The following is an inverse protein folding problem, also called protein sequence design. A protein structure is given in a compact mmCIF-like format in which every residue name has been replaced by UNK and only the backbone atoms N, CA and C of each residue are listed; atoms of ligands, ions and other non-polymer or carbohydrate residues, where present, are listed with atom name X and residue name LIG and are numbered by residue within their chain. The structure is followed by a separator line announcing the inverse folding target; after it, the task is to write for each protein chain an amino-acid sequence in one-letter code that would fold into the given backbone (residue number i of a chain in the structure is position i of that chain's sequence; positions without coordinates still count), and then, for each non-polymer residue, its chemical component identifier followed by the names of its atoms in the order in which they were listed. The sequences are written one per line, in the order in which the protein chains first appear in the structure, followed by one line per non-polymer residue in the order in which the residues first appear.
data_IF_747935128148
#
_entry.id   IF_747935128148
#
_cell.length_a   1.000
_cell.length_b   1.000
_cell.length_c   1.000
_cell.angle_alpha   90.00
_cell.angle_beta   90.00
_cell.angle_gamma   90.00
#
_symmetry.space_group_name_H-M   'P 1'
#
loop_
_entity.id
_entity.type
_entity.pdbx_description
1 polymer ?
#
# COMPACT_ATOMS: atom_id res chain seq x y z
N UNK A 1 -24.69 -3.21 13.56
CA UNK A 1 -24.03 -1.92 12.49
C UNK A 1 -23.01 -2.68 11.63
N UNK A 2 -22.75 -2.74 10.97
CA UNK A 2 -22.20 -4.39 9.73
C UNK A 2 -21.05 -3.32 9.09
N UNK A 3 -21.12 -1.97 9.01
CA UNK A 3 -19.71 -1.08 8.53
C UNK A 3 -18.43 -0.91 9.41
N UNK A 4 -17.17 -0.73 8.85
CA UNK A 4 -16.00 0.26 9.47
C UNK A 4 -15.50 0.37 8.35
N UNK A 5 -14.51 1.49 9.11
CA UNK A 5 -13.51 1.90 7.90
C UNK A 5 -12.18 2.79 8.76
N UNK A 6 -11.24 3.21 8.06
CA UNK A 6 -10.32 3.89 8.49
C UNK A 6 -9.82 4.38 7.26
N UNK A 7 -9.10 5.69 7.73
CA UNK A 7 -8.60 6.56 6.51
C UNK A 7 -6.75 7.45 6.87
N UNK A 8 -6.34 7.40 6.45
CA UNK A 8 -4.93 8.44 6.79
C UNK A 8 -4.15 9.10 5.94
N UNK A 9 -3.83 9.88 5.68
CA UNK A 9 -3.21 10.90 5.37
C UNK A 9 -2.07 11.36 5.70
N UNK A 10 -0.77 11.55 4.80
CA UNK A 10 0.43 12.32 5.56
C UNK A 10 0.64 13.56 4.18
N UNK A 11 1.04 14.76 5.01
CA UNK A 11 1.64 15.49 4.08
C UNK A 11 3.45 15.71 4.38
N UNK A 12 4.29 15.51 3.47
CA UNK A 12 5.65 15.80 3.88
C UNK A 12 6.56 16.55 3.01
N UNK A 13 7.22 17.37 3.91
CA UNK A 13 7.89 18.02 3.41
C UNK A 13 9.85 18.10 3.58
N UNK A 14 10.26 17.17 2.78
CA UNK A 14 11.67 16.70 2.93
C UNK A 14 12.47 17.61 2.28
N UNK A 15 13.11 18.11 2.41
CA UNK A 15 14.54 18.75 1.67
C UNK A 15 16.05 18.12 1.81
N UNK A 16 16.73 18.14 0.93
CA UNK A 16 18.34 17.73 1.19
C UNK A 16 18.98 19.13 1.71
N UNK A 17 19.65 18.76 2.34
CA UNK A 17 20.35 20.57 2.87
C UNK A 17 22.01 19.78 3.64
N UNK A 18 22.57 20.92 3.17
CA UNK A 18 24.55 20.84 3.76
C UNK A 18 25.11 19.80 2.97
N UNK A 19 25.13 19.68 1.83
CA UNK A 19 26.01 19.06 0.57
C UNK A 19 26.65 19.99 0.33
N UNK A 20 27.96 19.46 -0.10
CA UNK A 20 28.93 19.69 -0.97
C UNK A 20 28.84 19.94 -2.46
N UNK A 21 27.49 19.52 -2.95
CA UNK A 21 26.35 19.27 -4.11
C UNK A 21 25.70 20.54 -4.41
N UNK A 22 25.97 22.10 -4.59
CA UNK A 22 25.17 23.28 -4.49
C UNK A 22 23.39 22.57 -5.30
N UNK A 23 24.02 21.59 -6.45
CA UNK A 23 22.57 21.60 -7.27
C UNK A 23 21.57 20.66 -6.66
N UNK A 24 22.04 20.11 -5.81
CA UNK A 24 21.03 18.88 -4.99
C UNK A 24 20.73 19.99 -4.01
N UNK A 25 20.81 20.47 -3.66
CA UNK A 25 20.63 21.16 -1.97
C UNK A 25 19.45 22.09 -1.81
N UNK A 26 18.42 22.33 -1.42
CA UNK A 26 17.07 22.81 -1.42
C UNK A 26 16.13 21.77 -2.22
N UNK A 27 16.64 20.80 -2.98
CA UNK A 27 15.76 19.93 -4.16
C UNK A 27 14.97 19.05 -2.89
N UNK A 28 13.94 18.70 -3.16
CA UNK A 28 12.77 17.64 -2.03
C UNK A 28 13.63 16.09 -2.21
N UNK A 29 14.23 15.83 -1.12
CA UNK A 29 14.47 14.04 -1.26
C UNK A 29 13.91 13.47 -1.94
N UNK A 30 15.15 12.16 -2.51
CA UNK A 30 14.67 11.41 -3.59
C UNK A 30 13.50 10.52 -2.57
N UNK A 31 12.57 9.63 -3.76
CA UNK A 31 11.71 8.66 -3.68
C UNK A 31 10.55 9.72 -2.54
N UNK A 32 10.68 10.55 -2.05
CA UNK A 32 9.81 11.47 -1.21
C UNK A 32 8.11 11.90 -1.54
N UNK A 33 7.53 11.35 -1.72
CA UNK A 33 6.28 12.54 -2.17
C UNK A 33 5.72 13.36 -1.16
N UNK A 34 5.43 14.30 -1.70
CA UNK A 34 4.52 15.08 -1.01
C UNK A 34 3.25 15.00 -0.20
N UNK A 35 2.52 13.48 -0.70
CA UNK A 35 1.70 13.22 -0.05
C UNK A 35 1.22 11.87 0.11
N UNK A 36 0.94 10.94 1.11
CA UNK A 36 0.44 9.82 0.85
C UNK A 36 -1.06 9.59 1.27
N UNK A 37 -1.52 9.12 0.95
CA UNK A 37 -3.21 8.56 1.65
C UNK A 37 -3.22 6.91 1.87
N UNK A 38 -3.48 6.47 2.42
CA UNK A 38 -4.40 5.26 2.73
C UNK A 38 -6.04 5.47 3.28
N UNK A 39 -6.63 4.23 2.99
CA UNK A 39 -7.85 3.71 3.46
C UNK A 39 -7.92 2.28 3.78
N UNK A 40 -9.48 2.12 4.21
CA UNK A 40 -9.88 0.32 4.97
C UNK A 40 -11.18 0.82 5.29
N UNK A 41 -11.82 0.01 4.18
CA UNK A 41 -13.37 -0.23 4.36
C UNK A 41 -13.50 -1.79 3.95
N UNK A 42 -14.49 -2.28 5.46
CA UNK A 42 -14.56 -3.37 6.08
C UNK A 42 -16.12 -3.85 5.93
N UNK A 43 -17.01 -4.57 5.54
CA UNK A 43 -18.28 -4.86 5.61
C UNK A 43 -18.60 -5.99 5.99
N UNK A 44 -19.47 -6.55 7.27
CA UNK A 44 -20.25 -7.74 7.10
C UNK A 44 -21.37 -8.04 6.24
N UNK A 45 -21.38 -9.36 5.51
CA UNK A 45 -22.01 -9.34 4.35
C UNK A 45 -23.38 -10.18 5.05
N UNK A 46 -24.58 -9.44 4.88
CA UNK A 46 -25.61 -9.71 5.10
C UNK A 46 -26.25 -11.57 4.62
N UNK A 47 -25.40 -11.59 3.56
CA UNK A 47 -25.78 -12.73 2.78
C UNK A 47 -25.04 -14.33 3.20
N UNK A 48 -24.21 -13.78 3.78
CA UNK A 48 -22.75 -14.85 4.20
C UNK A 48 -22.59 -14.23 5.81
N UNK A 49 -22.99 -15.22 6.04
CA UNK A 49 -22.96 -14.92 7.61
C UNK A 49 -21.43 -15.28 8.16
N UNK A 50 -21.18 -14.84 9.50
CA UNK A 50 -20.00 -15.13 9.16
C UNK A 50 -18.73 -14.01 8.90
N UNK A 51 -19.16 -14.08 6.90
CA UNK A 51 -18.12 -13.56 6.74
C UNK A 51 -18.00 -11.75 6.22
N UNK A 52 -16.91 -11.24 5.85
CA UNK A 52 -16.34 -9.77 5.82
C UNK A 52 -16.17 -9.73 4.72
N UNK A 53 -16.39 -8.60 3.93
CA UNK A 53 -15.45 -8.17 3.01
C UNK A 53 -15.00 -6.98 2.86
N UNK A 54 -13.31 -6.47 2.81
CA UNK A 54 -12.88 -5.31 3.15
C UNK A 54 -12.37 -4.81 1.89
N UNK A 55 -11.90 -3.39 1.38
CA UNK A 55 -11.47 -2.62 0.72
C UNK A 55 -10.09 -2.15 1.38
N UNK A 56 -8.82 -1.92 0.88
CA UNK A 56 -7.68 -1.35 0.88
C UNK A 56 -7.53 -0.27 -0.22
N UNK A 57 -7.58 0.51 0.22
CA UNK A 57 -6.67 1.69 -0.69
C UNK A 57 -5.84 2.29 -0.41
N UNK A 58 -4.83 2.67 -1.07
CA UNK A 58 -3.60 3.25 -1.41
C UNK A 58 -3.29 4.76 -2.55
N UNK A 59 -2.83 5.60 -1.71
CA UNK A 59 -2.08 6.44 -2.88
C UNK A 59 -0.90 7.17 -2.57
N UNK A 60 0.19 6.97 -3.57
CA UNK A 60 1.30 7.89 -3.73
C UNK A 60 1.59 8.85 -4.57
N UNK A 61 2.01 10.14 -4.23
CA UNK A 61 1.93 11.26 -5.06
C UNK A 61 2.86 11.38 -5.61
N UNK A 62 3.63 11.93 -6.69
CA UNK A 62 4.03 11.78 -7.76
C UNK A 62 5.85 12.50 -6.96
N UNK A 63 6.91 11.58 -7.48
CA UNK A 63 8.06 12.08 -6.28
C UNK A 63 9.78 11.75 -6.73
N UNK A 64 10.27 12.40 -6.63
CA UNK A 64 11.39 12.33 -7.38
C UNK A 64 12.97 10.99 -7.43
N UNK A 65 12.53 11.12 -8.37
CA UNK A 65 13.30 9.49 -8.80
C UNK A 65 14.86 9.93 -9.09
N UNK A 66 15.25 11.15 -9.39
CA UNK A 66 16.56 11.87 -9.34
C UNK A 66 16.92 12.64 -8.07
N UNK A 67 18.18 13.00 -7.91
CA UNK A 67 18.66 13.81 -6.32
C UNK A 67 18.69 15.40 -6.73
N UNK A 68 18.94 15.40 -8.32
CA UNK A 68 18.68 16.68 -8.86
C UNK A 68 17.03 17.14 -9.15
N UNK A 69 16.17 16.72 -9.06
CA UNK A 69 14.66 16.46 -9.10
C UNK A 69 14.47 16.78 -10.18
N UNK A 70 15.05 16.09 -11.30
CA UNK A 70 14.78 16.41 -12.74
C UNK A 70 13.87 15.02 -13.54
N UNK A 71 13.89 14.22 -13.14
CA UNK A 71 13.26 12.87 -13.32
C UNK A 71 12.44 12.61 -11.91
N UNK A 72 11.15 12.17 -12.03
CA UNK A 72 10.16 11.60 -11.32
C UNK A 72 9.17 10.79 -11.85
N UNK A 73 8.65 9.77 -10.72
CA UNK A 73 7.79 8.54 -10.40
C UNK A 73 6.43 9.30 -10.22
N UNK A 74 6.23 8.42 -11.55
CA UNK A 74 4.44 9.33 -11.44
C UNK A 74 3.62 8.80 -10.17
N UNK A 75 2.46 9.62 -10.36
CA UNK A 75 1.55 9.18 -8.98
C UNK A 75 1.13 7.80 -8.98
N UNK A 76 0.73 7.09 -7.94
CA UNK A 76 -0.13 5.50 -8.20
C UNK A 76 -1.32 5.76 -6.85
N UNK A 77 -2.58 4.57 -7.71
CA UNK A 77 -3.39 4.46 -6.65
C UNK A 77 -3.37 2.66 -6.62
N UNK A 78 -3.29 2.09 -5.40
CA UNK A 78 -3.81 0.58 -5.52
C UNK A 78 -4.82 0.21 -4.85
N UNK A 79 -5.39 -0.74 -5.05
CA UNK A 79 -6.68 -1.15 -4.37
C UNK A 79 -6.12 -2.87 -4.04
N UNK A 80 -6.56 -3.17 -2.92
CA UNK A 80 -6.53 -4.72 -2.72
C UNK A 80 -7.83 -4.81 -2.10
N UNK A 81 -8.20 -6.25 -2.16
CA UNK A 81 -9.41 -6.90 -2.00
C UNK A 81 -9.13 -7.89 -0.65
N UNK A 82 -10.48 -7.81 0.18
CA UNK A 82 -9.87 -9.07 1.60
C UNK A 82 -11.27 -9.35 1.48
N UNK A 83 -11.03 -10.88 1.82
CA UNK A 83 -12.95 -11.57 2.58
C UNK A 83 -11.98 -12.64 3.59
N UNK A 84 -12.41 -12.33 4.66
CA UNK A 84 -12.69 -13.00 5.85
C UNK A 84 -13.96 -13.91 6.46
N UNK A 85 -13.52 -14.90 6.40
CA UNK A 85 -14.45 -15.88 7.24
C UNK A 85 -14.29 -16.37 8.35
N UNK A 86 -15.27 -16.36 9.16
CA UNK A 86 -14.76 -16.99 10.76
C UNK A 86 -15.85 -17.52 11.65
N UNK A 87 -16.05 -18.48 11.51
CA UNK A 87 -16.98 -19.71 12.59
C UNK A 87 -16.20 -20.60 13.63
N UNK A 88 -17.17 -21.02 14.14
CA UNK A 88 -17.03 -22.25 15.28
C UNK A 88 -16.92 -23.37 14.77
N UNK A 89 -16.31 -24.97 14.39
CA UNK A 89 -16.55 -25.95 14.08
C UNK A 89 -16.79 -26.87 15.62
N UNK A 90 -16.71 -26.78 16.33
CA UNK A 90 -17.36 -27.09 17.73
C UNK A 90 -16.58 -26.55 19.06
N UNK A 91 -16.85 -27.28 20.10
CA UNK A 91 -16.29 -27.35 21.11
C UNK A 91 -14.58 -26.94 21.13
N UNK A 92 -14.43 -25.61 21.81
CA UNK A 92 -12.69 -25.45 21.49
C UNK A 92 -12.52 -24.64 19.94
N UNK A 93 -12.78 -25.24 18.97
CA UNK A 93 -12.46 -25.04 17.33
C UNK A 93 -13.04 -23.98 16.79
N UNK A 94 -11.53 -22.72 16.49
CA UNK A 94 -12.34 -21.90 15.48
C UNK A 94 -12.06 -22.12 14.43
N UNK A 95 -12.17 -21.57 13.22
CA UNK A 95 -12.11 -21.76 11.86
C UNK A 95 -11.47 -20.27 11.38
N UNK A 96 -10.82 -19.84 10.96
CA UNK A 96 -10.53 -18.72 10.18
C UNK A 96 -9.82 -18.83 8.71
N UNK A 97 -10.77 -18.51 7.57
CA UNK A 97 -10.29 -18.33 5.90
C UNK A 97 -9.95 -17.14 5.79
N UNK A 98 -9.31 -16.69 5.01
CA UNK A 98 -8.86 -15.51 4.59
C UNK A 98 -7.96 -15.43 3.13
N UNK A 99 -8.67 -14.56 2.49
CA UNK A 99 -9.05 -14.59 0.95
C UNK A 99 -8.26 -13.21 0.77
N UNK A 100 -7.22 -12.80 -0.03
CA UNK A 100 -6.75 -11.81 -0.53
C UNK A 100 -6.44 -11.65 -1.71
N UNK A 101 -6.90 -10.27 -2.35
CA UNK A 101 -5.99 -9.82 -3.92
C UNK A 101 -5.32 -8.90 -3.65
N UNK A 102 -4.64 -8.91 -4.39
CA UNK A 102 -3.47 -7.30 -4.14
C UNK A 102 -3.32 -6.75 -5.21
N UNK A 103 -2.86 -5.69 -5.88
CA UNK A 103 -3.27 -4.75 -6.85
C UNK A 103 -4.56 -5.30 -7.85
N UNK A 104 -5.34 -5.32 -7.66
CA UNK A 104 -6.75 -5.94 -8.22
C UNK A 104 -6.77 -5.31 -9.41
N UNK A 105 -6.38 -4.17 -9.82
CA UNK A 105 -6.03 -3.77 -11.42
C UNK A 105 -5.13 -4.33 -12.33
N UNK A 106 -4.24 -4.94 -11.75
CA UNK A 106 -2.99 -5.29 -12.14
C UNK A 106 -2.52 -3.93 -12.73
N UNK A 107 -2.25 -2.83 -12.01
CA UNK A 107 -1.68 -1.33 -12.30
C UNK A 107 -0.02 -1.93 -12.52
N UNK A 108 0.92 -1.73 -13.61
CA UNK A 108 1.97 -1.58 -13.41
C UNK A 108 2.66 -0.19 -12.91
N UNK A 109 2.92 -0.02 -11.77
CA UNK A 109 3.79 1.11 -11.04
C UNK A 109 5.62 1.03 -10.42
N UNK A 110 5.99 2.29 -10.33
CA UNK A 110 7.38 2.31 -9.24
C UNK A 110 6.81 2.04 -8.36
N UNK A 111 6.60 1.32 -7.15
CA UNK A 111 7.26 1.06 -6.08
C UNK A 111 7.66 2.33 -5.05
N UNK A 112 9.20 1.98 -5.71
CA UNK A 112 10.50 3.00 -4.80
C UNK A 112 11.38 3.57 -5.78
N UNK A 113 12.18 4.39 -5.70
CA UNK A 113 13.30 4.87 -6.50
C UNK A 113 14.64 4.90 -5.22
N UNK A 114 15.69 4.46 -6.09
CA UNK A 114 16.83 4.72 -5.13
C UNK A 114 17.96 5.17 -5.62
N UNK A 115 18.75 5.62 -5.38
CA UNK A 115 20.47 5.82 -6.05
C UNK A 115 21.59 4.88 -4.72
N UNK A 116 22.49 4.24 -5.16
CA UNK A 116 23.50 4.11 -4.53
C UNK A 116 24.85 4.53 -5.62
N UNK A 117 25.63 5.15 -5.03
CA UNK A 117 26.99 5.69 -5.96
C UNK A 117 26.59 6.71 -7.27
N UNK A 118 25.50 6.83 -7.01
CA UNK A 118 25.56 7.58 -8.87
C UNK A 118 24.69 7.07 -9.08
N UNK A 119 24.16 5.99 -9.29
CA UNK A 119 23.40 4.28 -10.19
C UNK A 119 22.08 4.75 -9.74
N UNK A 120 21.04 5.08 -10.60
CA UNK A 120 19.24 5.31 -10.26
C UNK A 120 19.06 3.71 -10.76
N UNK A 121 18.02 3.57 -9.65
CA UNK A 121 17.29 2.13 -9.24
C UNK A 121 16.31 2.23 -9.02
N UNK A 122 15.41 1.05 -9.84
CA UNK A 122 13.91 1.83 -9.66
C UNK A 122 13.56 0.13 -9.22
N UNK A 123 12.48 0.25 -8.45
CA UNK A 123 11.84 -0.71 -7.98
C UNK A 123 10.41 -1.23 -8.13
N UNK A 124 10.19 -1.84 -8.79
CA UNK A 124 8.42 -2.49 -10.07
C UNK A 124 7.55 -2.47 -8.33
N UNK A 125 6.42 -2.28 -8.33
CA UNK A 125 5.16 -2.73 -7.87
C UNK A 125 4.86 -4.27 -7.67
N UNK A 126 4.24 -4.67 -6.49
CA UNK A 126 4.02 -6.13 -7.26
C UNK A 126 2.77 -6.19 -8.09
N UNK A 127 3.13 -7.24 -8.93
CA UNK A 127 1.73 -7.72 -9.93
C UNK A 127 0.40 -7.88 -8.69
N UNK A 128 -0.52 -8.45 -9.58
CA UNK A 128 -1.55 -8.97 -8.89
C UNK A 128 -1.26 -10.03 -8.71
N UNK A 129 -1.70 -10.11 -7.01
CA UNK A 129 -0.92 -11.47 -6.27
C UNK A 129 -2.41 -11.98 -5.58
N UNK A 130 -2.71 -13.20 -5.11
CA UNK A 130 -3.73 -13.76 -4.97
C UNK A 130 -3.16 -14.24 -3.47
N UNK A 131 -3.71 -14.18 -2.72
CA UNK A 131 -3.23 -14.80 -1.18
C UNK A 131 -4.49 -15.70 -0.63
N UNK A 132 -4.27 -16.81 -0.03
CA UNK A 132 -5.45 -17.61 0.45
C UNK A 132 -4.44 -18.19 1.43
N UNK A 133 -5.56 -17.88 3.11
CA UNK A 133 -4.79 -19.00 4.06
C UNK A 133 -5.85 -19.80 5.42
N UNK A 134 -5.67 -20.47 5.54
CA UNK A 134 -6.81 -21.37 6.51
C UNK A 134 -5.98 -21.28 8.14
N UNK A 135 -6.53 -20.91 9.12
CA UNK A 135 -6.28 -21.48 10.45
C UNK A 135 -7.17 -21.96 11.25
N UNK A 136 -6.97 -23.08 11.97
CA UNK A 136 -7.73 -23.56 13.36
C UNK A 136 -7.05 -23.02 14.68
N UNK A 137 -7.91 -22.74 15.32
CA UNK A 137 -7.50 -22.08 16.76
C UNK A 137 -8.14 -23.24 17.86
N UNK A 138 -7.71 -23.49 18.80
CA UNK A 138 -8.06 -24.35 19.98
C UNK A 138 -8.55 -23.67 21.10
#
# INVERSE_FOLDING_TARGET
QSLSGRLGLTAMQAKVSGTSQDVVNGNRALNTPKLRMNGLLAYKLPALQATQASVVWSYVAKRPATADGRVNLPSYHRFDLGLLHERRLGEGTGLSLRFYVENVFDHAYWRDAADFLGDGYLTAGAPRTFKASLTLSQ
#
